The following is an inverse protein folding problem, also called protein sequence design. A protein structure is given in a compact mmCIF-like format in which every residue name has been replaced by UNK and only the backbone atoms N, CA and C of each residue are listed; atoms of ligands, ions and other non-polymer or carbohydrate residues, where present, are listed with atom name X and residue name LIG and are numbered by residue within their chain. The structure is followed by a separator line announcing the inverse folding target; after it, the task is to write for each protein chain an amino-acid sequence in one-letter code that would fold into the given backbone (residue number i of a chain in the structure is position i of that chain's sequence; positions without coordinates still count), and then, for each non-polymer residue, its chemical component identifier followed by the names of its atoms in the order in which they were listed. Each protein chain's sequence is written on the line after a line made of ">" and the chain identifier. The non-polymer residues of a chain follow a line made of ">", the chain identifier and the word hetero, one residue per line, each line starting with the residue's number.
data_IF_991475312935
#
_entry.id   IF_991475312935
#
_cell.length_a   1.000
_cell.length_b   1.000
_cell.length_c   1.000
_cell.angle_alpha   90.00
_cell.angle_beta   90.00
_cell.angle_gamma   90.00
#
_symmetry.space_group_name_H-M   'P 1'
#
loop_
_entity.id
_entity.type
_entity.pdbx_description
1 polymer ?
#
# COMPACT_ATOMS: atom_id res chain seq x y z
N UNK A 1 -12.72 -15.35 -15.83
CA UNK A 1 -11.09 -15.28 -15.48
C UNK A 1 -11.28 -14.64 -14.21
N UNK A 2 -10.07 -15.48 -13.75
CA UNK A 2 -9.72 -14.63 -12.36
C UNK A 2 -9.25 -13.02 -13.11
N UNK A 3 -8.87 -12.23 -11.84
CA UNK A 3 -8.46 -10.83 -12.30
C UNK A 3 -6.68 -11.20 -12.57
N UNK A 4 -5.86 -10.14 -12.50
CA UNK A 4 -5.03 -10.48 -12.95
C UNK A 4 -4.27 -9.10 -12.55
N UNK A 5 -3.41 -9.49 -11.43
CA UNK A 5 -2.79 -7.79 -10.54
C UNK A 5 -1.21 -7.77 -11.26
N UNK A 6 -0.85 -6.86 -11.90
CA UNK A 6 0.84 -6.81 -12.18
C UNK A 6 1.63 -5.84 -11.48
N UNK A 7 2.73 -6.00 -10.90
CA UNK A 7 3.76 -5.58 -9.97
C UNK A 7 4.97 -6.00 -9.91
N UNK A 8 5.76 -5.16 -9.52
CA UNK A 8 7.15 -5.79 -9.48
C UNK A 8 7.01 -6.92 -8.08
N UNK A 9 7.76 -8.11 -7.88
CA UNK A 9 8.14 -8.96 -7.01
C UNK A 9 8.31 -8.41 -5.57
N UNK A 10 7.68 -7.02 -5.12
CA UNK A 10 8.42 -6.63 -3.95
C UNK A 10 6.77 -5.87 -3.55
N UNK A 11 7.15 -5.61 -1.78
CA UNK A 11 5.48 -4.94 -1.55
C UNK A 11 5.13 -4.07 -2.59
N UNK A 12 5.73 -2.58 -2.51
CA UNK A 12 5.91 -1.42 -2.48
C UNK A 12 4.42 -0.79 -2.69
N UNK A 13 3.68 -0.47 -3.77
CA UNK A 13 2.42 0.09 -4.41
C UNK A 13 1.59 -0.92 -4.04
N UNK A 14 1.72 -2.09 -4.43
CA UNK A 14 0.46 -2.95 -4.49
C UNK A 14 -0.04 -3.84 -3.03
N UNK A 15 0.93 -3.42 -2.08
CA UNK A 15 0.69 -4.16 -0.58
C UNK A 15 -1.00 -4.28 -0.46
N UNK A 16 -0.94 -2.62 -0.51
CA UNK A 16 -2.58 -2.39 -0.47
C UNK A 16 -3.73 -2.92 -1.15
N UNK A 17 -3.34 -3.28 -2.14
CA UNK A 17 -4.20 -3.68 -3.32
C UNK A 17 -4.13 -5.16 -3.07
N UNK A 18 -2.72 -6.40 -2.72
CA UNK A 18 -2.88 -7.71 -2.61
C UNK A 18 -3.56 -7.69 -0.89
N UNK A 19 -4.04 -6.69 -0.02
CA UNK A 19 -4.30 -7.11 1.20
C UNK A 19 -5.99 -6.86 0.48
N UNK A 20 -6.44 -5.92 0.14
CA UNK A 20 -7.39 -5.82 -0.17
C UNK A 20 -8.36 -6.96 -1.26
N UNK A 21 -7.38 -7.46 -2.19
CA UNK A 21 -8.06 -8.72 -2.60
C UNK A 21 -8.26 -9.41 -2.12
N UNK A 22 -7.30 -9.88 -1.25
CA UNK A 22 -7.28 -10.98 -0.02
C UNK A 22 -8.95 -10.85 0.81
N UNK A 23 -8.89 -9.57 1.53
CA UNK A 23 -10.07 -9.15 1.88
C UNK A 23 -11.44 -9.56 1.62
N UNK A 24 -11.51 -9.37 0.22
CA UNK A 24 -12.60 -9.49 -0.59
C UNK A 24 -13.31 -10.70 -1.26
N UNK A 25 -11.82 -11.60 -0.81
CA UNK A 25 -11.88 -12.85 -1.52
C UNK A 25 -12.09 -12.97 -2.80
N UNK A 26 -11.69 -12.00 -3.48
CA UNK A 26 -11.44 -12.20 -4.69
C UNK A 26 -10.33 -13.44 -5.91
N UNK A 27 -11.29 -13.48 -6.54
CA UNK A 27 -10.44 -14.59 -7.50
C UNK A 27 -9.49 -13.83 -8.61
N UNK A 28 -8.39 -13.86 -7.99
CA UNK A 28 -7.17 -13.06 -8.48
C UNK A 28 -5.93 -14.02 -9.09
N UNK A 29 -5.10 -13.63 -9.96
CA UNK A 29 -3.71 -14.07 -10.32
C UNK A 29 -2.59 -13.08 -10.21
N UNK A 30 -1.39 -13.13 -9.84
CA UNK A 30 -0.12 -12.53 -9.53
C UNK A 30 0.55 -12.29 -10.58
N UNK A 31 0.88 -11.43 -11.43
CA UNK A 31 2.04 -11.78 -12.98
C UNK A 31 3.23 -10.14 -11.93
N UNK A 32 3.82 -11.09 -11.25
CA UNK A 32 5.14 -10.41 -10.81
C UNK A 32 6.41 -10.43 -11.26
N UNK A 33 6.80 -9.25 -12.18
CA UNK A 33 7.96 -8.62 -12.66
C UNK A 33 9.11 -8.73 -11.47
N UNK A 34 10.09 -9.39 -12.19
CA UNK A 34 11.69 -9.07 -11.33
C UNK A 34 12.50 -8.21 -11.81
N UNK A 35 13.01 -7.56 -11.45
CA UNK A 35 14.35 -6.56 -11.55
C UNK A 35 15.68 -7.23 -11.71
N UNK A 36 16.40 -7.12 -12.05
CA UNK A 36 18.04 -7.51 -12.46
C UNK A 36 18.38 -6.61 -11.20
N UNK A 37 19.70 -7.57 -11.05
CA UNK A 37 20.60 -6.92 -9.76
C UNK A 37 21.31 -5.82 -10.66
N UNK A 38 21.64 -5.31 -9.54
CA UNK A 38 23.16 -4.05 -9.97
C UNK A 38 24.52 -4.60 -10.65
N UNK A 39 24.56 -3.33 -11.77
CA UNK A 39 24.64 -2.65 -11.63
C UNK A 39 23.57 -2.29 -12.68
N UNK A 40 22.74 -3.09 -13.68
CA UNK A 40 22.14 -3.32 -14.52
C UNK A 40 20.58 -3.43 -14.40
N UNK A 41 20.42 -3.52 -13.12
CA UNK A 41 19.07 -3.45 -12.86
C UNK A 41 17.82 -3.72 -13.58
N UNK A 42 18.04 -4.85 -14.91
CA UNK A 42 17.26 -5.72 -16.04
C UNK A 42 15.48 -5.45 -15.38
N UNK A 43 15.02 -4.32 -16.64
CA UNK A 43 13.42 -4.36 -16.29
C UNK A 43 13.05 -5.17 -17.57
N UNK A 44 13.84 -6.03 -18.12
CA UNK A 44 13.40 -6.41 -20.01
C UNK A 44 11.79 -7.32 -19.03
N UNK A 45 11.76 -8.03 -18.34
CA UNK A 45 10.52 -8.86 -18.46
C UNK A 45 9.38 -7.98 -18.37
N UNK A 46 9.11 -6.62 -17.36
CA UNK A 46 8.24 -5.54 -17.62
C UNK A 46 8.42 -5.08 -19.18
N UNK A 47 9.31 -4.24 -19.04
CA UNK A 47 9.56 -3.79 -20.88
C UNK A 47 8.98 -4.33 -22.05
N UNK A 48 9.35 -5.85 -22.22
CA UNK A 48 8.50 -6.77 -22.95
C UNK A 48 7.22 -6.85 -23.43
N UNK A 49 6.57 -6.79 -22.36
CA UNK A 49 4.97 -6.67 -22.24
C UNK A 49 4.25 -5.45 -22.00
N UNK A 50 4.96 -4.49 -21.58
CA UNK A 50 4.07 -2.89 -21.03
C UNK A 50 3.26 -2.20 -22.21
N UNK A 51 3.66 -2.65 -23.20
CA UNK A 51 2.80 -1.87 -24.64
C UNK A 51 2.01 -2.73 -24.99
N UNK A 52 1.68 -3.75 -24.56
CA UNK A 52 1.00 -5.11 -25.38
C UNK A 52 -0.28 -5.79 -24.69
N UNK A 53 -0.66 -5.10 -23.15
CA UNK A 53 -1.46 -5.53 -22.65
C UNK A 53 -2.61 -4.67 -22.63
N UNK A 54 -3.02 -3.58 -23.87
CA UNK A 54 -3.59 -2.63 -23.67
C UNK A 54 -4.33 -1.67 -22.77
N UNK A 55 -3.50 -1.00 -21.77
CA UNK A 55 -3.73 -0.20 -21.18
C UNK A 55 -3.21 1.10 -21.68
N UNK A 56 -4.36 1.70 -21.32
CA UNK A 56 -4.43 3.23 -21.48
C UNK A 56 -3.23 4.35 -21.16
N UNK A 57 -2.89 4.20 -20.10
CA UNK A 57 -1.57 4.30 -19.58
C UNK A 57 -0.57 3.31 -18.97
N UNK A 58 0.30 2.98 -20.04
CA UNK A 58 1.14 1.84 -19.71
C UNK A 58 2.05 1.61 -17.91
N UNK A 59 1.51 1.66 -17.02
CA UNK A 59 2.73 1.41 -15.48
C UNK A 59 2.16 0.34 -14.44
N UNK A 60 2.78 0.38 -13.68
CA UNK A 60 2.75 -0.44 -12.43
C UNK A 60 2.41 0.08 -11.15
N UNK A 61 1.62 -0.37 -10.49
CA UNK A 61 0.72 -1.60 -10.60
C UNK A 61 -0.70 -1.11 -11.81
N UNK A 62 -0.65 -2.34 -12.69
CA UNK A 62 -2.18 -2.60 -12.90
C UNK A 62 -3.16 -4.13 -12.79
N UNK A 63 -4.11 -3.75 -12.64
CA UNK A 63 -5.00 -4.45 -12.37
C UNK A 63 -5.81 -4.83 -13.87
N UNK A 64 -6.22 -6.15 -14.54
CA UNK A 64 -7.07 -6.52 -15.87
C UNK A 64 -8.02 -7.20 -14.99
N UNK A 65 -9.33 -7.27 -15.57
CA UNK A 65 -10.62 -7.65 -14.76
C UNK A 65 -11.71 -7.99 -16.24
N UNK A 66 -11.65 -8.55 -16.90
CA UNK A 66 -12.14 -8.82 -18.12
C UNK A 66 -11.64 -7.88 -19.12
N UNK A 67 -12.73 -6.91 -19.39
CA UNK A 67 -12.84 -6.12 -20.30
C UNK A 67 -11.99 -4.75 -19.57
N UNK A 68 -11.96 -4.40 -18.02
CA UNK A 68 -11.37 -3.87 -17.35
C UNK A 68 -9.60 -3.59 -17.29
N UNK A 69 -9.47 -2.46 -17.76
CA UNK A 69 -7.80 -2.45 -18.13
C UNK A 69 -7.42 -1.19 -17.01
N UNK A 70 -6.77 -1.48 -15.89
CA UNK A 70 -6.80 -0.16 -14.49
C UNK A 70 -5.42 -0.26 -14.57
N UNK A 71 -4.49 1.09 -14.19
CA UNK A 71 -3.55 1.69 -13.57
C UNK A 71 -4.06 2.82 -13.03
N UNK A 72 -2.74 2.89 -11.96
CA UNK A 72 -2.84 3.74 -10.84
C UNK A 72 -3.52 2.67 -9.75
N UNK A 73 -2.03 2.71 -8.49
CA UNK A 73 -2.39 1.52 -7.03
C UNK A 73 -4.00 2.39 -6.45
N UNK A 74 -4.47 3.77 -6.69
CA UNK A 74 -5.68 4.32 -5.92
C UNK A 74 -6.53 3.87 -6.53
N UNK A 75 -6.50 4.19 -8.12
CA UNK A 75 -7.96 3.94 -9.02
C UNK A 75 -8.52 2.30 -9.15
N UNK A 76 -7.39 1.53 -9.03
CA UNK A 76 -7.53 -0.21 -8.78
C UNK A 76 -8.15 -0.24 -7.34
N UNK A 77 -7.43 0.48 -6.17
CA UNK A 77 -8.37 0.26 -5.04
C UNK A 77 -9.47 0.71 -5.03
N UNK A 78 -9.83 1.76 -5.39
CA UNK A 78 -11.15 2.15 -5.54
C UNK A 78 -12.37 1.65 -6.61
N UNK A 79 -11.78 1.21 -7.46
CA UNK A 79 -12.37 -0.23 -8.42
C UNK A 79 -12.79 -1.44 -7.74
N UNK A 80 -12.24 -1.75 -6.99
CA UNK A 80 -12.56 -3.21 -5.79
C UNK A 80 -13.19 -2.62 -5.12
N UNK A 81 -12.74 -1.71 -4.45
CA UNK A 81 -13.63 -1.29 -3.11
C UNK A 81 -15.52 -0.93 -3.79
N UNK A 82 -15.55 -0.30 -5.15
CA UNK A 82 -16.47 -0.06 -5.37
C UNK A 82 -17.50 -1.30 -5.92
N UNK A 83 -17.00 -2.58 -5.95
CA UNK A 83 -17.67 -3.73 -5.63
C UNK A 83 -18.26 -4.01 -5.20
N UNK A 84 -17.20 -4.08 -3.76
CA UNK A 84 -17.97 -4.36 -2.44
C UNK A 84 -18.58 -3.54 -1.32
N UNK A 85 -18.43 -2.02 -1.85
CA UNK A 85 -19.18 -0.99 -0.98
C UNK A 85 -19.00 -0.86 0.17
N UNK A 86 -16.86 -0.53 -0.13
CA UNK A 86 -15.90 -0.10 0.46
C UNK A 86 -15.17 1.19 0.39
N UNK A 87 -16.34 2.13 0.05
CA UNK A 87 -15.61 3.75 -0.38
C UNK A 87 -16.11 4.66 0.25
N UNK A 88 -16.93 4.82 1.25
CA UNK A 88 -17.84 5.25 2.49
C UNK A 88 -19.20 5.91 1.54
N UNK A 89 -20.28 5.90 2.46
CA UNK A 89 -21.66 5.97 2.45
C UNK A 89 -22.12 7.19 2.79
N UNK A 90 -21.91 8.13 3.67
CA UNK A 90 -22.00 9.44 3.65
C UNK A 90 -21.18 10.26 3.38
N UNK A 91 -21.87 11.75 3.14
CA UNK A 91 -20.68 12.74 2.42
C UNK A 91 -19.87 12.76 3.35
N UNK A 92 -19.74 12.89 4.85
CA UNK A 92 -18.61 12.96 5.55
C UNK A 92 -18.07 11.74 5.90
N UNK A 93 -18.16 10.48 5.29
CA UNK A 93 -17.45 9.01 5.07
C UNK A 93 -16.60 9.55 3.39
N UNK A 94 -17.09 10.03 2.70
CA UNK A 94 -16.68 11.02 1.43
C UNK A 94 -15.69 11.60 1.91
N UNK A 95 -15.78 12.45 2.30
CA UNK A 95 -14.64 13.60 2.55
C UNK A 95 -13.56 12.98 3.51
N UNK A 96 -13.48 11.96 4.18
CA UNK A 96 -12.52 11.46 4.79
C UNK A 96 -11.68 10.73 4.17
N UNK A 97 -12.10 9.94 3.61
CA UNK A 97 -11.62 8.80 2.36
C UNK A 97 -10.92 9.62 1.14
N UNK A 98 -11.20 10.54 0.71
CA UNK A 98 -10.58 11.41 -0.49
C UNK A 98 -9.89 12.18 0.80
N UNK A 99 -9.98 12.80 1.55
CA UNK A 99 -8.60 13.71 2.63
C UNK A 99 -7.44 12.45 2.98
N UNK A 100 -7.77 11.17 3.15
CA UNK A 100 -6.91 9.82 3.96
C UNK A 100 -6.47 9.49 3.13
N UNK A 101 -7.08 9.35 1.55
CA UNK A 101 -6.16 8.74 0.28
C UNK A 101 -4.87 9.49 -0.20
N UNK A 102 -5.15 10.54 -0.55
CA UNK A 102 -4.30 11.40 -0.70
C UNK A 102 -3.11 12.09 0.34
N UNK A 103 -3.69 11.97 1.46
CA UNK A 103 -2.67 12.09 2.80
C UNK A 103 -1.63 10.59 2.73
N UNK A 104 -2.46 9.66 3.03
CA UNK A 104 -1.57 8.71 2.62
C UNK A 104 -0.35 8.53 1.30
N UNK A 105 -0.75 8.86 0.40
CA UNK A 105 0.21 8.94 -0.72
C UNK A 105 1.08 9.82 -0.98
N UNK A 106 1.02 10.93 0.00
CA UNK A 106 2.09 11.93 0.47
C UNK A 106 2.96 11.44 1.18
N UNK A 107 2.57 10.95 2.01
CA UNK A 107 3.80 10.11 3.39
C UNK A 107 3.87 9.26 2.55
N UNK A 108 3.60 8.36 1.53
CA UNK A 108 4.65 7.30 1.25
C UNK A 108 5.22 7.64 0.08
N UNK A 109 5.56 8.83 -0.36
CA UNK A 109 6.04 9.85 -1.44
C UNK A 109 7.14 10.22 -0.56
N UNK A 110 7.09 10.87 0.92
CA UNK A 110 8.32 11.18 1.17
C UNK A 110 9.03 9.94 1.75
N UNK A 111 8.70 9.00 2.39
CA UNK A 111 9.58 8.11 2.97
C UNK A 111 10.05 7.16 1.89
N UNK A 112 9.47 7.28 0.37
CA UNK A 112 10.02 6.41 -0.81
C UNK A 112 11.25 7.19 -0.84
N UNK A 113 11.21 8.95 -0.92
CA UNK A 113 11.74 10.12 -1.42
C UNK A 113 13.20 9.73 -0.87
N UNK A 114 13.27 9.86 0.44
CA UNK A 114 14.30 9.23 1.41
C UNK A 114 14.88 7.90 1.45
N UNK A 115 14.43 6.92 1.49
CA UNK A 115 15.03 5.91 1.18
C UNK A 115 15.35 5.60 -0.68
N UNK A 116 15.32 6.55 -1.31
CA UNK A 116 15.68 6.20 -2.55
C UNK A 116 17.09 6.94 -2.94
N UNK A 117 17.05 7.46 -1.91
CA UNK A 117 18.11 9.36 -2.17
C UNK A 117 19.10 8.39 -1.65
N UNK A 118 20.58 8.86 -2.77
CA UNK A 118 22.43 8.32 -2.31
C UNK A 118 22.16 8.78 -0.82
N UNK A 119 22.00 9.94 -0.48
CA UNK A 119 22.15 11.05 0.61
C UNK A 119 21.18 10.36 2.04
N UNK A 120 20.37 9.14 1.52
CA UNK A 120 20.09 8.50 2.69
C UNK A 120 20.14 8.44 4.30
N UNK A 121 21.75 8.92 4.42
CA UNK A 121 22.46 8.90 5.88
C UNK A 121 21.87 10.16 6.16
N UNK A 122 21.98 11.25 5.53
CA UNK A 122 22.40 12.83 5.76
C UNK A 122 20.42 12.79 6.11
N UNK A 123 19.10 11.98 5.32
CA UNK A 123 18.46 12.86 5.08
C UNK A 123 17.55 12.11 6.36
N UNK A 124 17.80 10.51 6.80
CA UNK A 124 16.83 10.11 7.52
C UNK A 124 16.96 10.70 9.10
N UNK A 125 17.69 11.19 9.61
CA UNK A 125 17.64 11.84 11.15
C UNK A 125 16.12 12.71 11.27
N UNK A 126 16.28 13.67 10.04
CA UNK A 126 15.58 14.92 9.76
C UNK A 126 14.31 14.18 9.87
N UNK A 127 14.03 13.46 8.74
CA UNK A 127 12.97 11.92 8.42
C UNK A 127 12.39 11.48 9.82
N UNK A 128 13.04 11.25 10.99
CA UNK A 128 13.03 10.69 12.32
C UNK A 128 12.62 11.63 13.08
N UNK A 129 12.44 12.64 12.94
CA UNK A 129 12.40 13.61 13.79
C UNK A 129 10.51 14.20 13.81
N UNK A 130 10.55 14.06 12.20
CA UNK A 130 9.26 14.13 11.68
C UNK A 130 8.33 13.41 12.26
N UNK A 131 8.37 12.00 12.20
CA UNK A 131 7.32 10.99 12.26
C UNK A 131 6.47 11.28 13.62
N UNK A 132 6.73 11.28 14.51
CA UNK A 132 6.25 12.16 15.88
C UNK A 132 4.75 12.53 15.76
N UNK A 133 5.01 13.89 15.10
CA UNK A 133 4.47 14.30 14.40
C UNK A 133 3.23 13.82 13.44
N UNK A 134 3.98 13.47 11.98
CA UNK A 134 3.26 12.54 11.36
C UNK A 134 2.03 11.37 12.08
N UNK A 135 2.59 10.75 12.57
CA UNK A 135 2.23 9.50 13.86
C UNK A 135 0.70 9.98 14.57
N UNK A 136 1.24 11.43 14.97
CA UNK A 136 -0.28 12.32 15.76
C UNK A 136 -1.31 12.59 14.81
N UNK A 137 -0.90 12.86 13.79
CA UNK A 137 -1.74 13.61 12.91
C UNK A 137 -2.89 11.90 12.31
N UNK A 138 -2.38 11.36 11.73
CA UNK A 138 -3.21 9.60 12.03
C UNK A 138 -3.76 9.61 13.25
N UNK A 139 -3.39 9.41 14.20
CA UNK A 139 -4.15 9.26 15.38
C UNK A 139 -5.34 10.17 15.84
N UNK A 140 -5.06 11.31 15.69
CA UNK A 140 -5.93 12.36 15.98
C UNK A 140 -7.51 11.91 14.61
N UNK A 141 -6.52 11.90 13.42
CA UNK A 141 -7.84 11.26 12.47
C UNK A 141 -8.41 10.57 12.86
N UNK A 142 -8.19 9.15 12.81
CA UNK A 142 -8.58 8.35 13.39
C UNK A 142 -9.42 8.38 14.74
N UNK A 143 -9.24 9.02 15.57
CA UNK A 143 -9.62 9.63 16.95
C UNK A 143 -10.15 8.17 17.89
N UNK A 144 -11.37 7.84 18.29
CA UNK A 144 -11.76 6.99 18.74
C UNK A 144 -12.43 5.74 17.90
N UNK A 145 -12.53 6.09 16.55
CA UNK A 145 -13.66 4.88 15.75
C UNK A 145 -12.38 3.43 15.41
N UNK A 146 -13.02 2.66 15.30
CA UNK A 146 -12.48 1.37 15.11
C UNK A 146 -11.66 1.31 13.63
N UNK A 147 -11.76 2.19 12.64
CA UNK A 147 -11.66 2.56 11.53
C UNK A 147 -11.90 3.85 10.91
N UNK A 148 -10.55 4.15 10.08
CA UNK A 148 -10.65 5.45 9.48
C UNK A 148 -11.44 6.61 8.85
N UNK A 149 -12.58 5.79 8.52
CA UNK A 149 -14.06 6.54 8.21
C UNK A 149 -14.98 6.31 9.25
N UNK A 150 -15.17 5.63 9.58
CA UNK A 150 -16.34 4.94 10.83
C UNK A 150 -15.87 3.78 11.06
N UNK A 151 -17.36 3.18 11.66
CA UNK A 151 -17.62 2.00 12.19
C UNK A 151 -17.38 1.17 11.04
N UNK A 152 -17.72 1.15 9.47
CA UNK A 152 -17.27 0.69 8.78
C UNK A 152 -16.11 0.53 8.01
N UNK A 153 -14.68 -0.82 8.28
CA UNK A 153 -13.92 -0.70 7.07
C UNK A 153 -14.31 -0.59 5.75
N UNK A 154 -13.60 0.36 4.99
CA UNK A 154 -13.24 0.94 3.65
C UNK A 154 -11.87 0.82 2.93
N UNK A 155 -11.81 1.17 2.03
CA UNK A 155 -10.01 1.00 0.98
C UNK A 155 -9.27 1.85 1.40
N UNK A 156 -9.47 2.57 2.38
CA UNK A 156 -8.07 3.68 2.85
C UNK A 156 -7.76 3.17 4.38
N UNK A 157 -8.62 2.00 4.83
CA UNK A 157 -8.01 1.64 6.18
C UNK A 157 -6.63 0.62 5.32
N UNK A 158 -6.60 0.04 4.20
CA UNK A 158 -6.02 -0.36 3.85
C UNK A 158 -4.43 -0.05 3.18
N UNK A 159 -4.96 1.50 2.70
CA UNK A 159 -3.60 2.34 2.72
C UNK A 159 -2.94 3.06 3.85
N UNK A 160 -4.12 3.07 4.83
CA UNK A 160 -3.60 3.21 6.19
C UNK A 160 -2.81 2.04 6.99
N UNK A 161 -2.90 1.26 6.71
CA UNK A 161 -2.59 0.22 7.55
C UNK A 161 -0.72 0.35 6.71
N UNK A 162 -1.03 -0.33 5.39
CA UNK A 162 0.44 0.40 4.41
C UNK A 162 1.43 1.33 5.14
N UNK A 163 0.83 2.31 5.18
CA UNK A 163 1.48 3.52 5.49
C UNK A 163 1.89 3.04 7.18
N UNK A 164 1.23 3.36 8.15
CA UNK A 164 1.50 2.68 9.54
C UNK A 164 2.85 1.53 9.95
N UNK A 165 2.04 0.42 8.86
CA UNK A 165 3.25 -0.49 8.65
C UNK A 165 4.83 0.06 8.51
N UNK A 166 4.84 0.37 7.29
CA UNK A 166 5.53 0.57 6.69
C UNK A 166 6.97 1.93 7.87
N UNK A 167 6.13 2.52 8.20
CA UNK A 167 6.47 3.52 9.38
C UNK A 167 7.19 2.65 10.52
N UNK A 168 6.08 1.97 10.85
CA UNK A 168 7.02 0.75 12.70
C UNK A 168 8.19 -0.29 11.41
N UNK A 169 8.41 -0.36 10.03
CA UNK A 169 9.07 -0.92 9.54
C UNK A 169 10.39 -0.41 9.91
N UNK A 170 10.48 1.14 9.63
CA UNK A 170 11.20 1.74 9.01
C UNK A 170 11.82 2.22 10.85
N UNK A 171 10.99 2.78 11.59
CA UNK A 171 11.47 3.32 13.26
C UNK A 171 10.19 2.20 13.82
N UNK A 172 11.07 1.04 14.47
CA UNK A 172 10.02 0.35 15.67
C UNK A 172 8.74 0.80 16.27
N UNK A 173 9.47 2.23 17.44
CA UNK A 173 8.68 2.17 17.90
C UNK A 173 8.07 3.47 17.87
N UNK A 174 7.74 3.72 16.70
CA UNK A 174 6.99 4.76 16.20
C UNK A 174 5.48 5.14 16.45
N UNK A 175 5.03 3.93 16.76
CA UNK A 175 3.67 3.79 17.10
C UNK A 175 3.18 3.72 18.71
N UNK A 176 4.60 3.66 19.49
CA UNK A 176 4.31 3.47 21.27
C UNK A 176 3.57 4.70 21.67
N UNK A 177 3.69 6.17 21.46
CA UNK A 177 3.02 6.81 22.05
C UNK A 177 1.65 7.35 21.46
N UNK A 178 0.98 6.05 20.35
CA UNK A 178 -0.30 6.25 20.27
C UNK A 178 -1.10 4.68 19.99
N UNK A 179 -1.48 4.76 21.27
CA UNK A 179 -2.39 3.53 21.73
C UNK A 179 -3.27 3.09 20.54
N UNK A 180 -4.10 4.46 20.13
CA UNK A 180 -4.94 3.96 19.13
C UNK A 180 -4.66 3.56 17.84
N UNK A 181 -3.59 3.47 17.35
CA UNK A 181 -3.09 3.52 16.13
C UNK A 181 -2.15 1.66 16.38
N UNK A 182 -2.16 1.45 17.37
CA UNK A 182 -1.14 0.29 17.74
C UNK A 182 -2.82 -0.89 17.79
N UNK A 183 -3.96 -0.10 18.10
CA UNK A 183 -5.13 -0.96 18.45
C UNK A 183 -5.24 -1.27 17.15
N UNK A 184 -5.63 -0.22 16.21
CA UNK A 184 -5.94 -0.47 14.52
C UNK A 184 -5.13 -1.58 13.77
N UNK A 185 -3.92 -1.27 13.77
CA UNK A 185 -2.64 -2.12 12.99
C UNK A 185 -3.23 -3.72 13.78
N UNK A 186 -3.47 -3.95 14.81
CA UNK A 186 -3.67 -5.09 15.76
C UNK A 186 -5.05 -5.97 14.91
N UNK A 187 -6.23 -4.60 14.91
CA UNK A 187 -7.15 -5.16 14.28
C UNK A 187 -7.12 -5.42 12.80
N UNK A 188 -6.69 -4.76 12.36
CA UNK A 188 -6.60 -4.89 10.73
C UNK A 188 -5.68 -6.30 10.53
N UNK A 189 -4.59 -6.48 11.22
CA UNK A 189 -4.28 -7.94 11.17
C UNK A 189 -4.84 -9.02 11.57
N UNK A 190 -5.50 -8.89 12.57
CA UNK A 190 -6.83 -9.66 13.15
C UNK A 190 -7.77 -9.96 12.28
N UNK A 191 -8.18 -9.49 11.39
CA UNK A 191 -9.63 -10.16 10.34
C UNK A 191 -8.69 -11.33 9.86
N UNK A 192 -10.15 -12.20 9.64
CA UNK A 192 -10.06 -13.40 9.00
C UNK A 192 -8.87 -13.61 8.21
N UNK A 193 -9.80 -13.03 6.72
CA UNK A 193 -8.79 -13.27 5.51
C UNK A 193 -7.75 -12.51 5.52
N UNK A 194 -7.31 -11.52 6.70
CA UNK A 194 -6.00 -11.19 6.44
C UNK A 194 -4.91 -11.65 7.31
N UNK A 195 -5.19 -12.17 8.46
CA UNK A 195 -4.52 -13.16 9.14
C UNK A 195 -4.24 -14.10 8.75
N UNK A 196 -5.23 -14.84 7.82
CA UNK A 196 -5.01 -16.39 7.12
C UNK A 196 -3.70 -15.92 5.66
N UNK A 197 -3.93 -15.26 5.17
CA UNK A 197 -3.36 -14.39 3.91
C UNK A 197 -2.06 -14.12 4.40
N UNK A 198 -1.60 -13.82 5.52
CA UNK A 198 -0.46 -12.91 6.30
C UNK A 198 0.37 -14.60 6.80
N UNK A 199 -0.18 -15.18 7.16
CA UNK A 199 0.30 -16.53 6.74
C UNK A 199 0.74 -17.44 5.97
N UNK A 200 0.45 -17.05 5.18
CA UNK A 200 0.54 -17.96 3.45
C UNK A 200 1.66 -17.18 2.71
N UNK A 201 2.17 -18.40 2.02
CA UNK A 201 3.04 -18.35 0.93
C UNK A 201 3.26 -17.42 0.39
N UNK A 202 1.82 -16.73 -0.21
CA UNK A 202 1.66 -15.55 -0.88
C UNK A 202 1.59 -14.31 -0.18
N UNK A 203 1.80 -14.08 0.96
CA UNK A 203 2.25 -12.84 1.87
C UNK A 203 3.62 -12.37 1.41
N UNK A 204 3.57 -10.87 0.73
CA UNK A 204 5.19 -10.37 0.12
C UNK A 204 5.38 -8.90 1.04
N UNK A 205 5.68 -8.83 2.83
CA UNK A 205 5.49 -7.97 3.28
C UNK A 205 7.46 -7.39 2.64
N UNK A 206 8.05 -7.95 2.03
CA UNK A 206 9.66 -7.64 2.14
C UNK A 206 9.89 -7.91 0.58
N UNK A 207 10.61 -7.64 -0.33
CA UNK A 207 11.49 -5.97 -0.02
C UNK A 207 10.14 -4.97 -0.25
N UNK A 208 10.18 -4.01 0.75
CA UNK A 208 9.44 -2.71 0.81
C UNK A 208 9.82 -1.94 -0.45
N UNK A 209 10.84 -1.84 -1.11
CA UNK A 209 11.41 -0.98 -2.39
C UNK A 209 11.69 -1.98 -3.20
N UNK A 210 12.38 -1.05 -4.26
CA UNK A 210 13.05 -1.71 -5.66
C UNK A 210 14.60 -2.30 -4.94
N UNK A 211 15.20 -3.17 -5.91
CA UNK A 211 16.20 -3.01 -5.43
C UNK A 211 17.45 -2.31 -5.83
N UNK A 212 16.99 -0.53 -6.42
CA UNK A 212 17.22 0.44 -6.13
C UNK A 212 17.35 1.12 -5.47
N UNK A 213 16.76 0.90 -4.35
CA UNK A 213 16.43 2.16 -2.97
C UNK A 213 17.70 1.43 -1.85
N UNK A 214 18.41 2.76 -1.47
CA UNK A 214 19.36 2.63 -0.37
C UNK A 214 18.78 1.76 0.97
N UNK A 215 17.49 1.90 1.53
CA UNK A 215 17.06 1.52 2.44
C UNK A 215 15.65 0.80 2.07
N UNK A 216 15.39 -0.85 2.87
CA UNK A 216 14.27 -1.50 2.51
C UNK A 216 14.40 -2.23 1.03
N UNK A 217 15.24 -2.12 0.17
CA UNK A 217 15.61 -3.16 -0.95
C UNK A 217 15.90 -4.35 -0.96
N UNK A 218 15.81 -5.09 0.54
CA UNK A 218 15.73 -6.67 0.90
C UNK A 218 14.97 -7.16 1.89
#
# INVERSE_FOLDING_TARGET
>A
MPMILGYWDIRGLAHAIRLLLEYTDSSYEEKMYTMGDAPDYDRSQWLKEKFKLGLDFPNLPYLIDGAHKITQSNAILRYIARKHNLCGETEEEKIRVDILENQAMDVSNQLARVCYSPDFEKLKPEYLEGIPTMMQHFSQFLGKGPWFVGDKITFVDFLAYDILDLHRIFEPTCLDAFPNLKDFISRFEGLEKISAYMKSSRFLPRPVFTKMAVWGNK
#
